data_IF_752672146079
#
_entry.id   IF_752672146079
#
_cell.length_a   1.000
_cell.length_b   1.000
_cell.length_c   1.000
_cell.angle_alpha   90.00
_cell.angle_beta   90.00
_cell.angle_gamma   90.00
#
_symmetry.space_group_name_H-M   'P 1'
#
loop_
_entity.id
_entity.type
_entity.pdbx_description
1 polymer ?
#
# COMPACT_ATOMS: atom_id res chain seq x y z
N UNK A 1 -22.80 -27.08 -11.31
CA UNK A 1 -22.24 -27.81 -10.61
C UNK A 1 -23.49 -27.72 -9.39
N UNK A 2 -24.14 -28.50 -8.90
CA UNK A 2 -24.38 -28.60 -7.55
C UNK A 2 -23.32 -28.81 -6.72
N UNK A 3 -22.55 -28.31 -6.10
CA UNK A 3 -22.14 -28.05 -4.86
C UNK A 3 -22.55 -28.35 -3.55
N UNK A 4 -23.82 -28.86 -3.20
CA UNK A 4 -24.03 -28.54 -2.02
C UNK A 4 -23.51 -29.81 -1.09
N UNK A 5 -22.75 -29.87 -0.47
CA UNK A 5 -22.05 -30.53 0.72
C UNK A 5 -22.79 -30.79 1.95
N UNK A 6 -23.51 -32.66 1.81
CA UNK A 6 -24.42 -33.13 2.09
C UNK A 6 -23.96 -33.82 4.01
N UNK A 7 -24.36 -33.81 4.76
CA UNK A 7 -24.10 -34.51 5.87
C UNK A 7 -25.08 -35.23 6.61
N UNK A 8 -25.01 -36.80 7.16
CA UNK A 8 -25.78 -37.42 7.80
C UNK A 8 -25.99 -36.81 9.18
N UNK A 9 -27.39 -37.32 9.82
CA UNK A 9 -27.50 -36.21 11.02
C UNK A 9 -26.17 -37.13 11.79
N UNK A 10 -25.94 -38.18 11.78
CA UNK A 10 -24.43 -38.66 12.69
C UNK A 10 -23.10 -37.78 12.04
N UNK A 11 -22.99 -37.86 10.96
CA UNK A 11 -22.02 -36.86 10.76
C UNK A 11 -22.27 -35.41 11.17
N UNK A 12 -23.31 -34.68 10.96
CA UNK A 12 -23.27 -33.42 11.55
C UNK A 12 -23.58 -32.75 13.15
N UNK A 13 -24.20 -34.39 13.71
CA UNK A 13 -23.85 -34.81 15.29
C UNK A 13 -22.21 -34.13 15.88
N UNK A 14 -21.39 -35.05 14.83
CA UNK A 14 -19.99 -35.30 15.74
C UNK A 14 -19.45 -33.56 15.68
N UNK A 15 -19.80 -33.31 13.87
CA UNK A 15 -19.06 -32.02 13.50
C UNK A 15 -19.86 -30.87 14.12
N UNK A 16 -20.87 -31.09 14.58
CA UNK A 16 -21.40 -29.71 15.16
C UNK A 16 -21.32 -30.41 17.64
N UNK A 17 -20.62 -31.07 17.96
CA UNK A 17 -20.38 -31.57 18.93
C UNK A 17 -21.85 -31.67 19.92
N UNK A 18 -22.86 -31.79 18.64
CA UNK A 18 -24.33 -32.17 19.04
C UNK A 18 -24.77 -33.41 19.81
N UNK A 19 -25.82 -34.13 20.18
CA UNK A 19 -26.12 -35.30 20.23
C UNK A 19 -27.17 -35.34 19.35
N UNK A 20 -27.00 -36.54 18.66
CA UNK A 20 -28.27 -36.97 17.59
C UNK A 20 -29.59 -36.56 17.75
N UNK A 21 -30.28 -36.81 19.00
CA UNK A 21 -31.50 -36.75 19.78
C UNK A 21 -31.63 -35.23 19.53
N UNK A 22 -30.59 -34.24 19.62
CA UNK A 22 -30.94 -32.50 19.69
C UNK A 22 -31.10 -32.06 18.64
N UNK A 23 -30.09 -32.89 17.36
CA UNK A 23 -30.35 -32.85 15.62
C UNK A 23 -32.06 -33.42 15.55
N UNK A 24 -32.57 -34.36 15.81
CA UNK A 24 -33.86 -35.56 15.73
C UNK A 24 -35.21 -34.39 16.35
N UNK A 25 -34.46 -33.32 17.30
CA UNK A 25 -35.64 -32.59 17.61
C UNK A 25 -35.63 -31.35 17.28
N UNK A 26 -34.51 -30.78 16.48
CA UNK A 26 -34.56 -29.50 15.52
C UNK A 26 -34.89 -29.40 14.34
N UNK A 27 -35.20 -31.00 13.26
CA UNK A 27 -35.33 -31.36 12.68
C UNK A 27 -37.21 -31.22 12.31
N UNK A 28 -38.02 -32.15 14.22
CA UNK A 28 -38.74 -32.65 14.01
C UNK A 28 -39.56 -31.09 14.44
N UNK A 29 -38.88 -29.89 14.94
CA UNK A 29 -39.64 -28.70 15.41
C UNK A 29 -39.59 -27.76 14.45
N UNK A 30 -38.80 -28.14 12.99
CA UNK A 30 -38.68 -27.06 11.88
C UNK A 30 -37.49 -26.56 11.81
N UNK A 31 -36.73 -26.66 12.91
CA UNK A 31 -35.32 -25.39 13.32
C UNK A 31 -34.37 -25.62 11.78
N UNK A 32 -33.95 -27.08 11.81
CA UNK A 32 -33.16 -27.18 11.07
C UNK A 32 -33.77 -28.29 9.64
N UNK A 33 -33.66 -28.36 8.63
CA UNK A 33 -34.35 -28.93 7.34
C UNK A 33 -33.46 -30.02 7.34
N UNK A 34 -34.24 -30.71 6.54
CA UNK A 34 -33.25 -32.23 5.96
C UNK A 34 -34.22 -32.41 4.47
N UNK A 35 -33.16 -33.29 3.54
CA UNK A 35 -33.57 -33.70 2.41
C UNK A 35 -34.71 -35.12 2.78
N UNK A 36 -35.35 -34.88 1.37
CA UNK A 36 -36.08 -36.53 1.66
C UNK A 36 -35.13 -37.51 1.51
N UNK A 37 -33.99 -37.43 0.99
CA UNK A 37 -33.08 -38.58 1.05
C UNK A 37 -32.48 -38.78 3.05
N UNK A 38 -32.70 -37.84 3.54
CA UNK A 38 -32.59 -38.03 5.22
C UNK A 38 -31.35 -37.14 5.51
N UNK A 39 -30.44 -36.49 4.64
CA UNK A 39 -29.29 -35.65 4.46
C UNK A 39 -29.95 -34.37 4.92
N UNK A 40 -28.72 -33.60 5.23
CA UNK A 40 -28.83 -32.15 6.04
C UNK A 40 -27.44 -31.60 5.18
N UNK A 41 -28.42 -30.34 4.81
CA UNK A 41 -27.22 -29.61 3.79
C UNK A 41 -26.76 -28.80 4.90
N UNK A 42 -25.09 -28.27 4.46
CA UNK A 42 -24.27 -27.70 5.39
C UNK A 42 -24.75 -26.24 5.82
N UNK A 43 -25.36 -25.51 4.40
CA UNK A 43 -25.99 -24.18 5.28
C UNK A 43 -27.04 -24.64 5.85
N UNK A 44 -28.06 -25.22 6.17
CA UNK A 44 -28.73 -25.61 6.86
C UNK A 44 -27.91 -25.95 8.28
N UNK A 45 -26.96 -26.41 8.54
CA UNK A 45 -26.22 -26.44 9.53
C UNK A 45 -25.75 -25.76 10.10
N UNK A 46 -25.04 -24.60 9.11
CA UNK A 46 -24.43 -23.39 9.08
C UNK A 46 -25.26 -22.20 9.98
N UNK A 47 -26.24 -21.86 9.20
CA UNK A 47 -27.96 -21.39 9.63
C UNK A 47 -27.82 -21.63 10.95
N UNK A 48 -27.83 -22.43 11.30
CA UNK A 48 -28.96 -23.58 12.46
C UNK A 48 -27.38 -22.98 13.97
N UNK A 49 -26.50 -23.71 13.82
CA UNK A 49 -25.33 -24.09 14.32
C UNK A 49 -24.21 -23.24 14.48
N UNK A 50 -23.88 -22.35 13.32
CA UNK A 50 -22.81 -21.35 13.06
C UNK A 50 -21.61 -22.38 12.25
N UNK A 51 -20.43 -21.95 12.87
CA UNK A 51 -19.67 -23.20 12.51
C UNK A 51 -19.22 -24.12 12.67
N UNK A 52 -18.64 -24.99 11.86
CA UNK A 52 -18.26 -26.23 12.46
C UNK A 52 -17.06 -26.62 13.58
N UNK A 53 -17.26 -27.02 14.89
CA UNK A 53 -16.47 -26.78 15.84
C UNK A 53 -15.37 -28.19 15.42
N UNK A 54 -14.06 -27.61 14.39
CA UNK A 54 -13.35 -28.76 13.76
C UNK A 54 -12.96 -28.06 12.49
N UNK A 55 -13.06 -27.13 12.30
CA UNK A 55 -12.92 -26.80 10.57
C UNK A 55 -11.50 -26.60 10.60
N UNK A 56 -10.62 -26.40 11.23
CA UNK A 56 -9.05 -26.58 11.31
C UNK A 56 -8.51 -27.76 11.07
N UNK A 57 -9.06 -29.06 11.31
CA UNK A 57 -8.62 -30.39 11.18
C UNK A 57 -9.14 -31.57 10.20
N UNK A 58 -10.89 -31.20 9.52
CA UNK A 58 -11.14 -31.89 8.99
C UNK A 58 -10.67 -32.07 7.17
N UNK A 59 -10.11 -33.49 7.49
CA UNK A 59 -9.63 -34.42 6.16
C UNK A 59 -9.43 -33.65 5.03
N UNK A 60 -8.39 -33.43 4.55
CA UNK A 60 -8.33 -33.46 3.05
C UNK A 60 -9.18 -34.57 2.39
N UNK A 61 -10.20 -34.32 1.72
CA UNK A 61 -10.79 -34.74 0.34
C UNK A 61 -9.77 -33.88 -0.22
N UNK A 62 -9.28 -34.74 -1.33
CA UNK A 62 -8.40 -34.17 -2.71
C UNK A 62 -9.06 -33.64 -3.98
N UNK A 63 -9.86 -32.39 -2.78
CA UNK A 63 -10.12 -30.65 -4.03
C UNK A 63 -8.60 -30.22 -3.44
N UNK A 64 -7.86 -30.30 -4.66
CA UNK A 64 -6.71 -29.11 -4.63
C UNK A 64 -6.53 -28.70 -4.18
N UNK A 65 -5.36 -28.51 -3.15
CA UNK A 65 -5.26 -26.79 -2.42
C UNK A 65 -5.63 -25.90 -3.43
N UNK A 66 -6.64 -25.03 -3.52
CA UNK A 66 -6.96 -24.11 -3.71
C UNK A 66 -6.78 -23.30 -2.66
N UNK A 67 -5.31 -23.05 -2.08
CA UNK A 67 -4.62 -22.16 -1.64
C UNK A 67 -5.16 -20.85 -1.84
N UNK A 68 -6.14 -20.17 -1.14
CA UNK A 68 -6.62 -18.99 -1.36
C UNK A 68 -5.58 -18.44 -1.04
N UNK A 69 -4.91 -17.39 -2.07
CA UNK A 69 -3.63 -16.84 -2.14
C UNK A 69 -4.14 -15.27 -1.47
N UNK A 70 -4.79 -15.23 -0.51
CA UNK A 70 -5.47 -14.24 0.07
C UNK A 70 -5.36 -14.02 1.60
N UNK A 71 -4.78 -15.23 2.07
CA UNK A 71 -4.09 -14.95 3.48
C UNK A 71 -2.39 -14.80 3.64
N UNK A 72 -1.97 -13.92 3.23
CA UNK A 72 -0.77 -14.13 3.25
C UNK A 72 0.25 -14.58 4.25
N UNK A 73 0.42 -15.74 4.38
CA UNK A 73 1.45 -16.71 5.29
C UNK A 73 2.28 -15.80 5.58
N UNK A 74 2.38 -15.29 6.87
CA UNK A 74 3.34 -14.40 7.01
C UNK A 74 4.65 -14.49 7.15
N UNK A 75 5.05 -14.79 5.61
CA UNK A 75 6.70 -15.59 5.55
C UNK A 75 8.01 -14.88 6.25
N UNK A 76 9.00 -14.93 7.38
CA UNK A 76 9.80 -14.39 8.09
C UNK A 76 10.50 -13.34 7.35
N UNK A 77 10.65 -13.23 5.88
CA UNK A 77 10.93 -12.19 5.20
C UNK A 77 9.94 -11.20 5.11
N UNK A 78 8.81 -11.21 5.15
CA UNK A 78 7.91 -9.97 5.24
C UNK A 78 7.96 -9.53 6.86
N UNK A 79 8.31 -10.04 7.35
CA UNK A 79 9.02 -9.46 9.12
C UNK A 79 10.14 -9.00 9.00
N UNK A 80 11.27 -9.23 8.45
CA UNK A 80 12.04 -8.65 8.36
C UNK A 80 11.95 -7.37 7.53
N UNK A 81 11.53 -7.05 6.16
CA UNK A 81 10.89 -6.42 5.71
C UNK A 81 10.51 -4.81 6.06
N UNK A 82 9.34 -5.40 7.09
CA UNK A 82 8.73 -4.33 7.57
C UNK A 82 9.53 -3.87 8.96
N UNK A 83 10.53 -4.73 9.39
CA UNK A 83 11.19 -4.39 10.75
C UNK A 83 12.10 -3.23 10.27
N UNK A 84 12.91 -3.63 8.59
CA UNK A 84 13.63 -2.92 8.36
C UNK A 84 12.84 -1.82 7.66
N UNK A 85 12.12 -1.55 7.37
CA UNK A 85 10.78 -0.10 6.99
C UNK A 85 10.78 0.76 8.42
N UNK A 86 10.31 -0.07 9.68
CA UNK A 86 10.11 0.69 10.95
C UNK A 86 11.13 1.32 11.08
N UNK A 87 12.56 0.37 11.26
CA UNK A 87 13.85 1.45 11.67
C UNK A 87 13.83 2.21 10.58
N UNK A 88 13.94 2.18 9.48
CA UNK A 88 13.96 3.27 8.17
C UNK A 88 12.76 4.74 8.80
N UNK A 89 11.79 4.39 9.11
CA UNK A 89 10.70 5.81 9.73
C UNK A 89 10.92 5.99 10.59
N UNK A 90 11.57 5.51 11.65
CA UNK A 90 12.38 5.94 12.93
C UNK A 90 12.71 7.08 13.16
N UNK A 91 14.14 6.55 12.43
CA UNK A 91 15.39 7.46 11.80
C UNK A 91 15.28 8.54 11.35
N UNK A 92 13.85 8.42 9.98
CA UNK A 92 13.94 9.20 9.54
C UNK A 92 13.09 10.57 10.56
N UNK A 93 11.87 10.36 11.67
CA UNK A 93 11.35 11.04 12.59
C UNK A 93 12.36 11.74 13.23
N UNK A 94 13.73 10.82 14.06
CA UNK A 94 14.44 11.47 14.86
C UNK A 94 15.39 12.35 14.14
N UNK A 95 15.46 12.41 12.76
CA UNK A 95 16.09 13.08 11.99
C UNK A 95 15.24 14.87 11.81
N UNK A 96 14.21 14.77 11.83
CA UNK A 96 13.04 15.56 11.96
C UNK A 96 13.05 16.06 13.10
N UNK A 97 12.39 15.69 14.13
CA UNK A 97 12.87 15.87 15.25
C UNK A 97 13.68 16.72 15.61
N UNK A 98 15.29 16.40 15.35
CA UNK A 98 16.69 17.17 15.32
C UNK A 98 16.65 18.48 14.87
N UNK A 99 16.07 18.72 13.63
CA UNK A 99 15.73 19.85 12.48
C UNK A 99 14.56 20.55 13.42
N UNK A 100 13.90 20.36 13.84
CA UNK A 100 12.39 21.09 14.40
C UNK A 100 13.20 21.87 15.65
N UNK A 101 13.59 20.74 16.63
CA UNK A 101 14.51 21.67 17.50
C UNK A 101 15.35 22.70 17.60
N UNK A 102 16.26 22.32 16.85
CA UNK A 102 17.29 23.03 16.36
C UNK A 102 16.31 24.40 15.89
N UNK A 103 15.29 24.34 15.08
CA UNK A 103 14.86 25.36 15.03
C UNK A 103 14.44 26.47 15.67
N UNK A 104 13.49 25.49 16.69
CA UNK A 104 13.11 25.82 17.66
C UNK A 104 14.19 26.73 18.73
N UNK A 105 15.16 25.99 19.12
CA UNK A 105 16.73 26.90 19.88
C UNK A 105 17.00 27.86 19.25
N UNK A 106 17.14 27.81 17.86
CA UNK A 106 17.17 29.25 17.04
C UNK A 106 15.98 30.28 17.22
N UNK A 107 14.86 30.01 17.01
CA UNK A 107 13.65 30.97 17.63
C UNK A 107 13.83 31.48 19.25
N UNK A 108 13.94 30.87 20.02
CA UNK A 108 14.33 31.30 21.41
C UNK A 108 15.17 32.34 21.94
N UNK A 109 16.33 31.81 20.86
CA UNK A 109 17.88 32.66 20.97
C UNK A 109 17.22 34.24 20.71
N UNK A 110 16.62 34.53 19.12
CA UNK A 110 16.06 35.36 18.44
C UNK A 110 15.01 36.51 19.50
N UNK A 111 13.91 35.56 19.80
CA UNK A 111 13.01 36.18 20.78
C UNK A 111 13.93 36.80 22.24
N UNK A 112 14.81 36.14 22.89
CA UNK A 112 15.46 36.64 24.02
C UNK A 112 16.20 37.50 23.75
N UNK A 113 16.43 38.09 22.63
CA UNK A 113 17.51 39.07 21.61
C UNK A 113 17.24 39.77 21.78
N UNK A 114 15.30 40.01 21.35
CA UNK A 114 14.30 40.96 21.19
C UNK A 114 13.66 41.42 22.76
N UNK A 115 13.29 40.62 23.92
CA UNK A 115 13.26 40.83 24.80
C UNK A 115 14.33 41.90 25.43
N UNK A 116 15.51 41.54 25.66
CA UNK A 116 16.57 42.11 25.83
C UNK A 116 16.99 43.24 25.47
N UNK A 117 16.27 43.82 24.40
CA UNK A 117 16.88 44.63 23.26
C UNK A 117 16.08 45.91 23.92
N UNK A 118 16.48 46.88 24.84
CA UNK A 118 15.83 48.37 25.02
C UNK A 118 14.85 49.02 24.24
N UNK A 119 13.69 49.37 23.99
CA UNK A 119 13.26 50.01 23.38
C UNK A 119 13.61 51.04 22.72
N UNK A 120 13.76 51.07 21.10
CA UNK A 120 14.55 52.03 20.64
C UNK A 120 13.49 52.79 20.09
N UNK A 121 13.07 54.22 20.84
CA UNK A 121 12.05 55.25 20.51
C UNK A 121 13.13 56.08 19.16
N UNK A 122 12.78 55.61 17.97
CA UNK A 122 13.55 56.20 16.84
C UNK A 122 12.35 55.76 15.76
N UNK A 123 11.55 57.25 15.61
CA UNK A 123 10.88 57.54 14.72
C UNK A 123 11.68 57.51 13.19
N UNK A 124 11.26 56.75 12.33
CA UNK A 124 11.38 57.18 10.55
C UNK A 124 11.87 58.47 10.15
N UNK A 125 13.32 58.71 9.98
CA UNK A 125 14.19 59.25 8.87
C UNK A 125 15.05 58.90 7.82
N UNK A 126 13.94 59.03 6.39
CA UNK A 126 14.60 58.89 5.24
C UNK A 126 16.19 59.43 5.14
N UNK A 127 17.15 58.92 4.86
CA UNK A 127 18.21 59.32 3.74
C UNK A 127 18.98 58.24 2.88
N UNK A 128 18.60 58.54 1.91
CA UNK A 128 19.11 57.80 0.37
C UNK A 128 20.90 57.96 0.35
N UNK A 129 21.77 56.50 0.37
CA UNK A 129 23.03 57.20 0.29
C UNK A 129 23.76 55.86 -0.96
N UNK A 130 23.99 56.43 -1.87
CA UNK A 130 25.15 55.31 -2.87
C UNK A 130 26.21 55.00 -2.51
N UNK A 131 26.62 53.86 -2.56
CA UNK A 131 27.79 53.76 -2.20
C UNK A 131 29.30 53.94 -3.20
N UNK A 132 30.14 54.53 -3.29
CA UNK A 132 31.35 55.62 -4.11
C UNK A 132 32.34 54.29 -3.65
N UNK A 133 33.07 53.60 -5.25
CA UNK A 133 34.18 52.47 -4.92
C UNK A 133 35.35 53.25 -4.78
N UNK A 134 36.16 52.82 -4.23
CA UNK A 134 38.02 53.47 -4.89
C UNK A 134 38.20 51.99 -4.85
N UNK A 135 39.39 52.08 -6.46
CA UNK A 135 40.02 51.46 -7.42
C UNK A 135 41.63 51.61 -6.99
N UNK A 136 42.03 50.21 -7.20
CA UNK A 136 43.99 50.26 -7.23
C UNK A 136 44.36 48.78 -8.61
N UNK A 137 44.88 49.23 -9.35
CA UNK A 137 45.27 48.67 -10.18
C UNK A 137 46.94 47.78 -10.05
N UNK A 138 47.36 46.85 -10.21
CA UNK A 138 48.51 46.44 -11.17
C UNK A 138 49.02 45.16 -10.66
N UNK A 139 48.70 43.75 -11.49
CA UNK A 139 49.47 43.17 -12.77
C UNK A 139 50.23 41.95 -11.94
N UNK A 140 50.33 40.73 -12.38
CA UNK A 140 51.00 39.12 -12.21
C UNK A 140 52.36 39.52 -12.91
N UNK A 141 53.21 37.83 -12.50
CA UNK A 141 53.26 37.02 -13.75
C UNK A 141 53.32 35.88 -13.48
N UNK A 142 52.90 35.02 -14.25
CA UNK A 142 52.91 33.58 -14.52
C UNK A 142 54.24 32.38 -15.00
N UNK A 143 54.16 31.49 -15.31
CA UNK A 143 53.08 30.39 -15.45
C UNK A 143 53.65 28.71 -15.05
N UNK A 144 52.79 27.98 -15.71
CA UNK A 144 53.34 26.69 -16.33
C UNK A 144 52.73 24.94 -15.26
N UNK A 145 52.09 24.08 -15.78
CA UNK A 145 52.17 24.01 -17.31
C UNK A 145 51.24 22.42 -17.15
N UNK A 146 50.17 22.18 -18.32
CA UNK A 146 49.79 20.87 -18.97
C UNK A 146 49.20 19.86 -17.49
N UNK A 147 47.26 19.29 -17.82
CA UNK A 147 47.79 17.99 -18.81
C UNK A 147 46.29 18.20 -19.60
N UNK A 148 45.61 18.59 -20.68
CA UNK A 148 44.62 18.35 -22.16
C UNK A 148 43.53 16.77 -21.41
N UNK A 149 42.43 17.16 -21.53
CA UNK A 149 42.14 16.68 -23.09
C UNK A 149 40.68 17.31 -23.44
N UNK A 150 39.60 18.59 -23.96
CA UNK A 150 39.02 17.45 -25.06
C UNK A 150 38.00 17.32 -24.79
N UNK A 151 36.84 17.14 -25.07
CA UNK A 151 36.01 18.20 -26.57
C UNK A 151 34.57 18.63 -26.34
N UNK A 152 34.31 19.86 -26.75
CA UNK A 152 33.35 20.45 -26.28
C UNK A 152 32.27 20.04 -27.14
N UNK A 153 30.96 20.58 -26.69
CA UNK A 153 30.18 21.64 -27.68
C UNK A 153 28.60 21.82 -27.18
N UNK A 154 28.63 23.14 -26.60
CA UNK A 154 27.03 23.94 -26.99
C UNK A 154 26.00 23.80 -26.32
N UNK A 155 25.68 24.34 -25.73
CA UNK A 155 24.43 25.05 -25.00
C UNK A 155 23.76 25.27 -26.24
N UNK A 156 22.34 25.09 -26.25
CA UNK A 156 20.99 26.01 -26.58
C UNK A 156 20.07 26.11 -25.88
N UNK A 157 19.62 27.24 -25.10
CA UNK A 157 18.18 27.48 -24.65
C UNK A 157 17.38 27.38 -25.25
N UNK A 158 16.20 27.53 -24.22
CA UNK A 158 14.59 26.98 -24.96
C UNK A 158 14.33 25.78 -25.54
N UNK A 159 12.99 25.14 -25.47
CA UNK A 159 11.62 25.48 -25.48
C UNK A 159 10.99 24.12 -24.35
N UNK A 160 9.66 24.92 -23.82
CA UNK A 160 7.89 24.66 -24.08
C UNK A 160 8.38 22.78 -23.46
N UNK A 161 7.44 22.26 -22.35
CA UNK A 161 6.29 21.53 -21.81
C UNK A 161 6.07 20.46 -22.96
N UNK A 162 6.82 19.41 -23.06
CA UNK A 162 5.98 18.20 -23.32
C UNK A 162 5.64 17.52 -22.06
N UNK A 163 4.52 16.80 -22.01
CA UNK A 163 3.99 15.61 -21.42
C UNK A 163 5.11 14.54 -21.25
N UNK A 164 5.20 13.86 -20.47
CA UNK A 164 5.25 12.54 -20.47
C UNK A 164 4.55 11.59 -21.14
N UNK A 165 4.78 10.60 -22.13
CA UNK A 165 4.11 9.76 -22.91
C UNK A 165 3.56 8.94 -22.04
N UNK A 166 2.27 9.03 -21.57
CA UNK A 166 1.56 7.85 -21.04
C UNK A 166 1.31 6.53 -21.99
N UNK A 167 1.87 5.20 -21.39
CA UNK A 167 1.40 4.18 -21.98
C UNK A 167 0.20 3.62 -22.42
N UNK A 168 -0.03 3.94 -23.76
CA UNK A 168 -1.47 3.00 -24.31
C UNK A 168 -1.67 1.91 -24.09
N UNK A 169 -2.99 2.11 -23.06
CA UNK A 169 -3.16 0.92 -22.86
C UNK A 169 -3.94 -0.01 -23.92
N UNK A 170 -3.53 -0.58 -25.01
CA UNK A 170 -4.63 -1.68 -25.47
C UNK A 170 -4.72 -2.39 -25.10
N UNK A 171 -6.03 -2.32 -24.58
CA UNK A 171 -7.04 -3.15 -24.26
C UNK A 171 -7.51 -4.10 -25.72
N UNK A 172 -7.24 -5.47 -25.95
CA UNK A 172 -8.08 -5.80 -27.22
C UNK A 172 -8.99 -5.79 -26.95
N UNK A 173 -9.96 -5.17 -27.66
CA UNK A 173 -10.85 -5.16 -28.05
C UNK A 173 -11.24 -6.21 -28.50
N UNK A 174 -12.81 -7.05 -27.54
CA UNK A 174 -13.33 -8.53 -28.27
C UNK A 174 -13.80 -8.62 -29.90
N UNK A 175 -13.30 -8.84 -30.53
CA UNK A 175 -13.41 -8.84 -31.74
C UNK A 175 -14.99 -9.76 -31.75
N UNK A 176 -16.19 -8.96 -32.58
CA UNK A 176 -17.29 -8.87 -32.60
C UNK A 176 -17.87 -9.86 -33.44
N UNK A 177 -17.97 -10.99 -32.69
CA UNK A 177 -18.42 -12.44 -33.46
C UNK A 177 -19.81 -11.76 -34.40
N UNK A 178 -19.64 -11.49 -35.63
CA UNK A 178 -21.08 -11.28 -36.87
C UNK A 178 -22.49 -12.63 -36.23
N UNK A 179 -23.70 -11.93 -37.14
CA UNK A 179 -24.75 -13.01 -36.42
C UNK A 179 -24.67 -14.49 -37.15
N UNK A 180 -23.78 -14.65 -38.73
CA UNK A 180 -23.47 -15.87 -38.74
C UNK A 180 -22.21 -16.38 -38.16
N UNK A 181 -21.60 -16.02 -37.43
CA UNK A 181 -20.50 -16.91 -36.84
C UNK A 181 -20.89 -17.33 -35.80
N UNK A 182 -22.21 -17.23 -35.15
CA UNK A 182 -22.81 -18.17 -33.84
C UNK A 182 -23.53 -19.38 -34.75
N UNK A 183 -23.50 -19.56 -35.60
CA UNK A 183 -24.15 -20.90 -36.44
C UNK A 183 -23.53 -21.55 -37.25
N UNK A 184 -22.19 -21.30 -37.71
CA UNK A 184 -21.69 -22.35 -38.71
C UNK A 184 -20.04 -22.89 -37.97
N UNK A 185 -19.88 -22.28 -36.24
CA UNK A 185 -18.55 -23.09 -35.79
C UNK A 185 -19.15 -23.34 -35.06
N UNK A 186 -18.66 -24.78 -34.64
CA UNK A 186 -19.25 -25.60 -33.48
C UNK A 186 -17.83 -25.15 -32.46
N UNK A 187 -18.11 -24.69 -30.99
CA UNK A 187 -17.26 -24.18 -30.55
C UNK A 187 -16.05 -25.74 -29.84
N UNK A 188 -15.17 -25.53 -30.17
CA UNK A 188 -13.97 -26.34 -29.33
C UNK A 188 -13.27 -25.99 -28.62
#
# INVERSE_FOLDING_TARGET
MNTTTKYSVSDAATLYKKSRATLYKDIKNGVLSRDHDGFIDFSELLRVYGEPFGAKQAKRIDTSSIQNQNTPEYTDKTVVELKSQIDFLKKQLEKAEDRESKANARIDTLLTLIEMKPPTTNMTTFTDQKPVQPSMDKTAPEPGTVEAKHDGLTTPEQTENKRIPVPEHVEPEPQKRGFLSRFFLPNG
#
